data_IF_864052330822
#
_entry.id   IF_864052330822
#
_cell.length_a   1.000
_cell.length_b   1.000
_cell.length_c   1.000
_cell.angle_alpha   90.00
_cell.angle_beta   90.00
_cell.angle_gamma   90.00
#
_symmetry.space_group_name_H-M   'P 1'
#
loop_
_entity.id
_entity.type
_entity.pdbx_description
1 polymer ?
#
# COMPACT_ATOMS: atom_id res chain seq x y z
N UNK A 1 13.25 -3.97 -19.14
CA UNK A 1 14.31 -3.14 -20.00
C UNK A 1 14.88 -4.28 -19.74
N UNK A 2 15.82 -4.19 -21.01
CA UNK A 2 16.59 -5.01 -21.21
C UNK A 2 18.32 -4.34 -20.77
N UNK A 3 19.50 -5.31 -20.82
CA UNK A 3 20.51 -4.71 -20.25
C UNK A 3 20.91 -3.80 -21.80
N UNK A 4 20.73 -3.93 -22.84
CA UNK A 4 21.10 -2.77 -24.01
C UNK A 4 20.45 -1.51 -23.92
N UNK A 5 19.19 -1.32 -23.19
CA UNK A 5 18.44 0.32 -22.60
C UNK A 5 19.39 1.01 -22.28
N UNK A 6 20.69 0.19 -21.27
CA UNK A 6 21.80 1.08 -20.72
C UNK A 6 22.43 1.52 -21.81
N UNK A 7 22.47 3.25 -22.50
CA UNK A 7 23.15 3.15 -23.85
C UNK A 7 24.18 3.14 -23.83
N UNK A 8 25.29 3.30 -22.88
CA UNK A 8 26.80 2.91 -22.71
C UNK A 8 26.93 1.84 -22.58
N UNK A 9 25.88 0.92 -22.53
CA UNK A 9 26.30 -0.50 -22.77
C UNK A 9 26.15 -1.06 -23.52
N UNK A 10 27.42 -1.87 -24.11
CA UNK A 10 27.40 -2.55 -25.93
C UNK A 10 26.58 -4.09 -25.94
N UNK A 11 26.25 -4.20 -26.95
CA UNK A 11 25.44 -5.66 -27.11
C UNK A 11 26.72 -6.72 -26.66
N UNK A 12 27.85 -6.30 -26.71
CA UNK A 12 29.05 -7.56 -26.90
C UNK A 12 28.97 -7.52 -24.94
N UNK A 13 29.16 -6.71 -24.40
CA UNK A 13 28.81 -6.71 -23.09
C UNK A 13 27.91 -7.19 -22.36
N UNK A 14 26.95 -7.11 -22.89
CA UNK A 14 25.55 -7.43 -22.83
C UNK A 14 25.28 -8.54 -23.01
N UNK A 15 26.08 -9.49 -23.64
CA UNK A 15 26.19 -11.06 -23.75
C UNK A 15 26.87 -11.72 -22.53
N UNK A 16 28.11 -10.87 -22.69
CA UNK A 16 28.96 -11.42 -21.44
C UNK A 16 28.61 -11.35 -20.49
N UNK A 17 27.58 -10.36 -19.84
CA UNK A 17 26.68 -10.44 -18.41
C UNK A 17 25.61 -11.59 -18.47
N UNK A 18 25.17 -11.37 -19.89
CA UNK A 18 24.12 -12.43 -19.58
C UNK A 18 24.51 -14.11 -19.55
N UNK A 19 25.82 -14.26 -20.20
CA UNK A 19 26.56 -15.83 -19.70
C UNK A 19 26.91 -15.67 -18.54
N UNK A 20 26.58 -14.55 -17.76
CA UNK A 20 26.99 -14.46 -16.27
C UNK A 20 26.51 -14.15 -15.61
N UNK A 21 25.07 -14.36 -15.88
CA UNK A 21 23.82 -14.44 -14.85
C UNK A 21 22.98 -13.19 -14.58
N UNK A 22 23.72 -11.72 -15.01
CA UNK A 22 22.90 -10.44 -15.38
C UNK A 22 22.46 -10.30 -16.52
N UNK A 23 20.67 -10.30 -16.66
CA UNK A 23 19.97 -10.80 -17.55
C UNK A 23 19.36 -9.18 -17.82
N UNK A 24 19.05 -8.29 -16.38
CA UNK A 24 18.35 -6.85 -16.73
C UNK A 24 19.14 -6.17 -15.68
N UNK A 25 18.49 -4.88 -16.36
CA UNK A 25 18.98 -4.09 -15.60
C UNK A 25 18.88 -3.89 -14.30
N UNK A 26 17.84 -4.60 -13.22
CA UNK A 26 17.85 -4.80 -11.65
C UNK A 26 18.45 -5.76 -11.40
N UNK A 27 19.26 -6.97 -11.79
CA UNK A 27 20.04 -7.56 -11.54
C UNK A 27 21.26 -6.85 -10.89
N UNK A 28 21.33 -5.80 -11.87
CA UNK A 28 23.00 -4.95 -11.69
C UNK A 28 22.93 -4.59 -9.92
N UNK A 29 21.29 -3.50 -9.59
CA UNK A 29 21.13 -3.51 -8.38
C UNK A 29 21.52 -4.39 -7.58
N UNK A 30 21.89 -5.32 -7.23
CA UNK A 30 22.45 -6.49 -6.29
C UNK A 30 23.44 -6.93 -6.46
N UNK A 31 24.68 -6.19 -7.18
CA UNK A 31 26.03 -6.11 -7.27
C UNK A 31 26.48 -5.47 -6.28
N UNK A 32 27.08 -5.97 -4.71
CA UNK A 32 28.24 -5.11 -3.81
C UNK A 32 29.41 -5.12 -5.01
N UNK A 33 30.09 -3.96 -4.35
CA UNK A 33 31.81 -3.82 -4.42
C UNK A 33 32.46 -5.17 -5.18
N UNK A 34 32.22 -5.83 -4.03
CA UNK A 34 33.18 -7.13 -4.33
C UNK A 34 32.67 -7.95 -5.56
N UNK A 35 31.23 -8.16 -5.28
CA UNK A 35 30.95 -9.02 -7.01
C UNK A 35 31.06 -7.96 -8.08
N UNK A 36 31.00 -6.96 -8.07
CA UNK A 36 31.51 -5.58 -9.13
C UNK A 36 32.67 -6.44 -9.61
N UNK A 37 34.09 -6.18 -8.70
CA UNK A 37 35.29 -6.52 -8.85
C UNK A 37 35.47 -8.15 -9.30
N UNK A 38 34.88 -9.01 -9.16
CA UNK A 38 34.94 -10.69 -9.45
C UNK A 38 34.12 -10.46 -10.96
N UNK A 39 33.36 -10.23 -11.04
CA UNK A 39 32.91 -9.70 -12.59
C UNK A 39 33.94 -9.40 -13.15
N UNK A 40 34.13 -8.41 -13.17
CA UNK A 40 35.19 -7.66 -14.40
C UNK A 40 36.11 -8.70 -14.17
N UNK A 41 36.79 -9.53 -13.36
CA UNK A 41 38.20 -10.17 -13.91
C UNK A 41 37.47 -11.31 -14.76
N UNK A 42 36.37 -11.90 -14.99
CA UNK A 42 35.78 -12.88 -15.30
C UNK A 42 35.34 -12.57 -16.61
N UNK A 43 34.83 -11.33 -16.66
CA UNK A 43 34.43 -10.83 -18.25
C UNK A 43 35.22 -9.89 -18.87
N UNK A 44 36.70 -9.79 -18.31
CA UNK A 44 37.44 -9.05 -18.72
C UNK A 44 36.72 -7.30 -18.98
N UNK A 45 35.65 -7.18 -18.32
CA UNK A 45 34.88 -5.81 -18.32
C UNK A 45 35.83 -4.52 -17.36
N UNK A 46 35.92 -3.54 -17.19
CA UNK A 46 36.52 -2.67 -16.50
C UNK A 46 35.38 -2.43 -15.42
N UNK A 47 35.49 -2.75 -13.68
CA UNK A 47 34.94 -2.75 -13.02
C UNK A 47 34.18 -1.29 -12.75
N UNK A 48 34.82 -0.19 -12.94
CA UNK A 48 33.91 1.10 -13.10
C UNK A 48 33.22 1.21 -14.13
N UNK A 49 33.12 0.47 -15.27
CA UNK A 49 32.30 0.53 -16.14
C UNK A 49 31.10 -0.49 -16.39
N UNK A 50 31.07 -1.46 -15.30
CA UNK A 50 30.16 -2.02 -14.49
C UNK A 50 29.25 -1.29 -13.16
N UNK A 51 30.39 -0.73 -12.68
CA UNK A 51 29.55 0.37 -11.38
C UNK A 51 28.59 1.31 -12.02
N UNK A 52 29.22 2.35 -13.18
CA UNK A 52 28.18 3.67 -14.28
C UNK A 52 26.97 2.54 -15.25
N UNK A 53 27.10 1.19 -14.86
CA UNK A 53 25.43 0.46 -15.13
C UNK A 53 25.11 0.34 -14.30
N UNK A 54 25.54 -0.08 -12.81
CA UNK A 54 24.49 -0.24 -11.93
C UNK A 54 24.07 1.29 -11.11
N UNK A 55 24.89 2.36 -11.54
CA UNK A 55 24.70 3.87 -11.32
C UNK A 55 23.28 4.10 -11.97
N UNK A 56 23.51 3.89 -13.47
CA UNK A 56 22.20 4.11 -14.82
C UNK A 56 20.64 3.09 -14.27
N UNK A 57 20.96 2.04 -13.89
CA UNK A 57 20.37 1.03 -13.69
C UNK A 57 19.35 1.99 -11.91
N UNK A 58 20.44 2.14 -11.01
CA UNK A 58 19.48 2.44 -10.00
C UNK A 58 18.51 3.67 -10.54
N UNK A 59 19.29 4.81 -11.05
CA UNK A 59 18.56 6.25 -11.48
C UNK A 59 16.96 5.80 -12.57
N UNK A 60 17.24 4.75 -13.55
CA UNK A 60 16.41 4.54 -14.13
C UNK A 60 14.74 3.43 -13.30
N UNK A 61 14.99 3.85 -11.74
CA UNK A 61 13.58 3.12 -10.75
C UNK A 61 13.05 4.32 -10.75
N UNK A 62 13.50 5.58 -11.50
CA UNK A 62 12.34 6.77 -11.05
C UNK A 62 11.55 6.91 -12.42
N UNK A 63 10.19 6.93 -12.28
CA UNK A 63 9.10 6.97 -13.38
C UNK A 63 9.60 8.56 -13.81
N UNK A 64 9.87 8.25 -15.39
CA UNK A 64 10.28 9.56 -16.28
C UNK A 64 11.22 9.62 -16.21
N UNK A 65 12.46 8.83 -15.53
CA UNK A 65 13.73 8.74 -15.89
C UNK A 65 13.91 7.29 -16.69
N UNK A 66 14.10 7.58 -18.24
CA UNK A 66 14.57 6.58 -19.03
C UNK A 66 16.09 6.73 -19.35
N UNK A 67 16.88 6.08 -20.12
CA UNK A 67 18.08 5.32 -20.24
C UNK A 67 19.04 6.76 -20.61
N UNK A 68 18.19 7.40 -21.16
CA UNK A 68 18.87 8.91 -21.94
C UNK A 68 19.34 9.88 -20.79
N UNK A 69 18.07 10.44 -19.98
CA UNK A 69 18.30 10.77 -18.95
C UNK A 69 19.30 10.30 -17.45
N UNK A 70 18.90 9.34 -17.49
CA UNK A 70 19.68 8.37 -16.78
C UNK A 70 21.50 8.42 -16.61
N UNK A 71 21.87 8.44 -18.44
CA UNK A 71 23.31 8.46 -18.77
C UNK A 71 23.09 9.78 -18.57
N UNK A 72 22.39 10.94 -19.10
CA UNK A 72 22.87 12.61 -18.27
C UNK A 72 23.08 12.88 -17.38
N UNK A 73 22.04 12.52 -16.37
CA UNK A 73 22.16 12.52 -14.70
C UNK A 73 23.47 12.08 -14.12
N UNK A 74 23.84 11.03 -15.04
CA UNK A 74 25.33 10.55 -14.32
C UNK A 74 26.59 11.12 -14.47
N UNK A 75 26.48 11.50 -16.35
CA UNK A 75 27.41 12.63 -16.92
C UNK A 75 27.90 13.85 -16.40
N UNK A 76 26.41 14.81 -15.90
CA UNK A 76 26.60 16.07 -14.49
C UNK A 76 26.98 15.53 -13.42
N UNK A 77 27.24 14.52 -12.86
CA UNK A 77 27.65 13.44 -11.44
C UNK A 77 26.68 13.50 -10.25
N UNK A 78 25.87 12.73 -11.05
CA UNK A 78 25.06 12.07 -9.84
C UNK A 78 24.54 11.06 -10.25
N UNK A 79 24.99 9.66 -9.19
CA UNK A 79 25.58 8.60 -9.39
C UNK A 79 24.15 7.59 -9.32
N UNK A 80 23.67 8.39 -8.25
CA UNK A 80 22.28 7.13 -8.02
C UNK A 80 21.30 8.43 -7.47
N UNK A 81 19.68 7.02 -6.77
CA UNK A 81 18.68 7.87 -6.64
C UNK A 81 18.96 8.36 -4.96
N UNK A 82 20.04 8.04 -4.50
CA UNK A 82 20.17 8.38 -3.17
C UNK A 82 20.74 10.14 -3.44
N UNK A 83 21.71 10.36 -4.49
CA UNK A 83 22.32 11.77 -4.75
C UNK A 83 21.49 12.54 -5.19
N UNK A 84 20.30 12.09 -6.33
CA UNK A 84 19.47 12.61 -6.63
C UNK A 84 18.81 13.44 -5.61
N UNK A 85 18.45 12.51 -4.64
CA UNK A 85 17.31 13.23 -3.54
C UNK A 85 17.81 14.10 -2.97
N UNK A 86 19.14 14.44 -3.64
CA UNK A 86 20.15 15.33 -2.18
C UNK A 86 20.36 16.66 -3.37
N UNK A 87 19.42 16.97 -4.67
CA UNK A 87 20.18 18.13 -5.53
C UNK A 87 18.87 19.37 -5.50
N UNK A 88 19.07 20.20 -6.16
CA UNK A 88 18.58 21.34 -6.37
C UNK A 88 17.89 21.00 -8.26
N UNK A 89 16.23 21.19 -8.26
CA UNK A 89 16.37 21.11 -9.77
C UNK A 89 16.64 21.63 -10.60
N UNK A 90 16.57 23.44 -10.13
CA UNK A 90 17.30 24.20 -11.14
C UNK A 90 18.53 24.28 -11.48
N UNK A 91 19.24 23.85 -10.19
CA UNK A 91 21.09 24.13 -10.31
C UNK A 91 21.69 22.11 -11.36
N UNK A 92 20.28 21.59 -10.99
CA UNK A 92 20.71 20.59 -11.68
C UNK A 92 20.65 20.44 -13.72
N UNK A 93 19.17 21.39 -13.67
CA UNK A 93 19.25 21.71 -15.12
C UNK A 93 20.19 22.49 -15.74
N UNK A 94 20.17 23.57 -14.79
CA UNK A 94 21.57 24.14 -15.31
C UNK A 94 22.40 23.27 -16.17
N UNK A 95 23.10 22.63 -14.94
CA UNK A 95 24.27 21.92 -14.81
C UNK A 95 24.10 20.76 -16.61
N UNK A 96 22.73 20.11 -16.74
CA UNK A 96 22.61 19.39 -17.62
C UNK A 96 22.43 20.22 -18.91
N UNK A 97 21.99 21.82 -18.73
CA UNK A 97 22.45 22.57 -19.99
C UNK A 97 23.79 23.10 -20.74
N UNK A 98 24.41 22.99 -19.24
CA UNK A 98 25.91 23.77 -19.71
C UNK A 98 26.90 22.02 -19.72
N UNK A 99 26.45 20.89 -20.04
CA UNK A 99 26.86 19.77 -20.00
C UNK A 99 26.29 19.82 -21.33
N UNK A 100 25.43 19.83 -21.58
CA UNK A 100 24.87 19.60 -23.67
C UNK A 100 25.58 20.64 -24.45
N UNK A 101 25.64 21.80 -23.76
CA UNK A 101 26.52 23.01 -24.44
C UNK A 101 27.73 22.73 -24.79
N UNK A 102 28.77 22.04 -24.11
CA UNK A 102 29.91 21.68 -24.00
C UNK A 102 30.05 20.48 -24.79
N UNK A 103 29.18 19.48 -25.04
CA UNK A 103 28.97 18.69 -25.47
C UNK A 103 27.83 18.14 -26.83
N UNK A 104 28.10 18.98 -27.90
CA UNK A 104 27.28 19.14 -28.40
C UNK A 104 26.68 17.63 -29.49
N UNK A 105 27.19 16.39 -28.75
CA UNK A 105 27.20 15.31 -29.68
C UNK A 105 26.03 14.61 -28.54
N UNK A 106 25.57 15.32 -27.40
CA UNK A 106 24.54 14.68 -26.98
C UNK A 106 23.26 15.49 -27.31
N UNK A 107 22.41 14.62 -27.88
CA UNK A 107 21.33 15.25 -28.71
C UNK A 107 20.26 14.62 -27.88
N UNK A 108 19.88 15.33 -26.82
CA UNK A 108 18.78 15.14 -25.84
C UNK A 108 18.23 16.08 -25.16
N UNK A 109 16.91 15.86 -25.95
CA UNK A 109 15.54 17.19 -25.24
C UNK A 109 15.93 17.79 -23.60
N UNK A 110 16.39 18.79 -23.41
CA UNK A 110 16.48 19.06 -22.33
C UNK A 110 15.15 18.52 -21.22
N UNK A 111 15.12 18.51 -20.26
CA UNK A 111 13.58 18.11 -19.42
C UNK A 111 13.35 19.29 -18.64
N UNK A 112 12.40 19.51 -18.83
CA UNK A 112 11.52 21.00 -17.97
C UNK A 112 12.10 21.08 -16.53
N UNK A 113 12.34 21.97 -16.27
CA UNK A 113 12.44 22.24 -14.37
C UNK A 113 11.48 21.26 -13.56
N UNK A 114 10.44 21.26 -14.07
CA UNK A 114 9.39 20.10 -13.39
C UNK A 114 9.41 19.02 -13.25
N UNK A 115 9.62 18.11 -14.68
CA UNK A 115 10.53 16.74 -14.54
C UNK A 115 11.71 16.67 -13.74
N UNK A 116 12.27 16.98 -13.62
CA UNK A 116 13.42 17.07 -12.15
C UNK A 116 13.13 17.16 -11.00
N UNK A 117 12.18 18.21 -10.61
CA UNK A 117 11.59 18.46 -9.39
C UNK A 117 10.74 16.96 -9.24
N UNK A 118 10.16 16.50 -10.29
CA UNK A 118 8.88 15.40 -10.07
C UNK A 118 10.15 14.17 -9.49
N UNK A 119 11.13 13.89 -10.18
CA UNK A 119 12.38 12.72 -10.17
C UNK A 119 12.96 13.36 -9.16
N UNK A 120 13.52 14.19 -8.43
CA UNK A 120 14.11 14.63 -7.34
C UNK A 120 13.20 13.50 -6.12
N UNK A 121 11.69 14.33 -6.17
CA UNK A 121 10.73 13.90 -5.16
C UNK A 121 10.59 12.24 -4.82
N UNK A 122 10.32 11.81 -6.46
CA UNK A 122 10.32 10.27 -6.07
C UNK A 122 11.75 9.45 -5.77
N UNK A 123 12.89 10.26 -5.57
CA UNK A 123 14.31 9.83 -4.97
C UNK A 123 14.35 9.72 -3.96
N UNK A 124 13.47 11.10 -3.50
CA UNK A 124 13.56 11.36 -1.40
C UNK A 124 12.39 9.94 -1.14
N UNK A 125 11.74 9.42 -2.25
CA UNK A 125 10.38 8.27 -1.41
C UNK A 125 11.57 6.97 -1.39
N UNK A 126 12.82 7.04 -2.15
CA UNK A 126 13.58 5.72 -1.91
C UNK A 126 15.11 6.20 -0.84
N UNK A 127 15.59 7.16 -0.83
CA UNK A 127 16.73 7.40 0.31
C UNK A 127 16.50 7.85 1.74
N UNK A 128 14.44 7.37 2.19
CA UNK A 128 14.78 6.70 3.19
C UNK A 128 13.57 5.87 2.35
N UNK A 129 13.61 4.62 2.65
CA UNK A 129 12.39 4.16 3.48
C UNK A 129 11.57 5.23 4.63
N UNK A 130 12.55 5.08 6.29
CA UNK A 130 11.97 5.40 6.95
C UNK A 130 13.19 4.95 8.33
N UNK A 131 14.90 5.14 7.54
CA UNK A 131 15.74 4.99 8.74
C UNK A 131 15.60 3.94 9.56
N UNK A 132 16.17 3.96 11.01
CA UNK A 132 15.54 2.88 11.93
C UNK A 132 14.42 2.58 12.27
N UNK A 133 13.26 3.09 11.37
CA UNK A 133 11.62 2.85 11.77
C UNK A 133 11.41 2.21 10.50
N UNK A 134 11.98 1.33 9.89
CA UNK A 134 11.27 0.82 8.26
C UNK A 134 10.38 -0.60 8.86
N UNK A 135 10.26 -1.18 7.77
CA UNK A 135 9.41 -2.65 8.24
C UNK A 135 9.67 -3.43 9.20
N UNK A 136 10.95 -4.08 9.45
CA UNK A 136 11.41 -4.60 10.70
C UNK A 136 11.16 -4.06 11.87
N UNK A 137 11.14 -2.68 11.98
CA UNK A 137 10.59 -2.26 13.81
C UNK A 137 9.66 -2.26 13.65
N UNK A 138 8.14 -1.96 12.42
CA UNK A 138 7.01 -1.59 12.78
C UNK A 138 6.38 -3.58 12.99
N UNK A 139 7.04 -4.58 11.88
CA UNK A 139 6.62 -5.57 12.51
C UNK A 139 7.01 -6.29 13.51
N UNK A 140 7.96 -6.08 14.22
CA UNK A 140 8.65 -7.06 14.91
C UNK A 140 8.31 -6.37 16.89
N UNK A 141 7.95 -4.96 16.60
CA UNK A 141 7.60 -4.15 17.45
C UNK A 141 6.33 -4.88 18.37
N UNK A 142 5.12 -5.78 17.99
CA UNK A 142 4.72 -6.37 18.80
C UNK A 142 5.05 -7.87 18.78
N UNK A 143 3.88 -8.35 19.81
CA UNK A 143 3.94 -9.96 19.87
C UNK A 143 3.15 -10.33 18.63
N UNK A 144 3.28 -11.56 18.20
CA UNK A 144 2.68 -12.15 17.06
C UNK A 144 1.86 -13.09 17.36
N UNK A 145 0.60 -13.23 17.20
CA UNK A 145 -0.15 -14.39 17.56
C UNK A 145 -1.28 -14.63 17.28
N UNK A 146 -1.88 -16.22 16.66
CA UNK A 146 -2.89 -16.24 16.06
C UNK A 146 -4.47 -16.14 16.44
N UNK A 147 -5.25 -14.93 15.14
CA UNK A 147 -6.75 -14.69 15.58
C UNK A 147 -7.65 -15.54 15.15
N UNK A 148 -8.08 -16.29 15.71
CA UNK A 148 -9.41 -17.18 14.75
C UNK A 148 -10.75 -16.78 15.20
N UNK A 149 -11.19 -16.37 13.87
CA UNK A 149 -12.33 -16.18 13.57
C UNK A 149 -13.16 -17.17 13.48
N UNK A 150 -14.43 -17.33 14.03
CA UNK A 150 -15.54 -18.35 14.30
C UNK A 150 -17.20 -17.93 13.78
N UNK A 151 -17.35 -17.39 13.39
CA UNK A 151 -18.43 -16.48 12.59
C UNK A 151 -19.28 -17.04 11.68
N UNK A 152 -18.62 -17.99 10.97
CA UNK A 152 -18.40 -18.67 9.66
C UNK A 152 -19.42 -19.84 9.53
N UNK A 153 -19.89 -20.41 8.97
CA UNK A 153 -20.45 -21.39 8.74
C UNK A 153 -20.29 -22.38 7.45
N UNK A 154 -20.49 -23.42 7.01
CA UNK A 154 -20.10 -24.18 5.41
C UNK A 154 -21.70 -24.43 5.06
N UNK A 155 -22.15 -23.92 4.03
CA UNK A 155 -23.62 -24.47 3.25
C UNK A 155 -23.33 -25.73 2.68
N UNK A 156 -24.61 -26.35 3.03
CA UNK A 156 -24.85 -27.48 3.03
C UNK A 156 -25.77 -27.89 4.08
N UNK A 157 -26.08 -29.46 4.09
CA UNK A 157 -27.05 -30.00 4.83
C UNK A 157 -26.99 -29.94 6.63
N UNK A 158 -26.23 -29.28 6.57
CA UNK A 158 -25.62 -29.37 8.22
C UNK A 158 -25.00 -27.58 8.43
N UNK A 159 -26.00 -26.97 8.45
CA UNK A 159 -25.39 -25.87 8.78
C UNK A 159 -24.82 -25.53 10.25
N UNK A 160 -24.64 -26.50 11.04
CA UNK A 160 -24.56 -26.49 12.49
C UNK A 160 -22.75 -26.60 12.61
N UNK A 161 -22.18 -27.05 11.51
CA UNK A 161 -20.52 -26.96 10.97
C UNK A 161 -20.04 -25.40 10.96
N UNK A 162 -19.38 -25.11 12.12
CA UNK A 162 -18.87 -24.04 12.29
C UNK A 162 -17.71 -24.09 11.42
N UNK A 163 -16.57 -22.74 10.73
CA UNK A 163 -15.42 -22.86 9.87
C UNK A 163 -14.89 -21.82 11.20
N UNK A 164 -13.88 -22.27 11.58
CA UNK A 164 -12.58 -21.47 12.40
C UNK A 164 -11.38 -21.06 11.35
N UNK A 165 -11.47 -20.02 10.79
CA UNK A 165 -10.24 -18.98 10.05
C UNK A 165 -10.07 -18.39 10.35
N UNK A 166 -8.31 -17.98 10.05
CA UNK A 166 -7.21 -17.39 10.68
C UNK A 166 -7.81 -15.47 10.12
N UNK A 167 -8.05 -15.01 10.62
CA UNK A 167 -8.14 -13.39 9.95
C UNK A 167 -7.78 -12.75 8.74
N UNK A 168 -6.68 -13.18 9.01
CA UNK A 168 -5.62 -13.04 7.57
C UNK A 168 -6.30 -12.99 6.32
N UNK A 169 -7.44 -14.67 6.30
CA UNK A 169 -7.86 -14.79 5.35
C UNK A 169 -8.38 -13.88 4.44
N UNK A 170 -8.88 -13.01 5.29
CA UNK A 170 -10.14 -11.45 4.91
C UNK A 170 -9.12 -10.40 3.51
N UNK A 171 -7.71 -10.58 4.14
CA UNK A 171 -7.31 -9.81 3.35
C UNK A 171 -6.18 -10.10 2.19
N UNK A 172 -6.44 -10.43 0.86
CA UNK A 172 -6.07 -10.82 0.52
C UNK A 172 -5.48 -10.12 -0.83
N UNK A 173 -3.77 -10.07 -1.45
CA UNK A 173 -3.23 -8.82 -2.55
C UNK A 173 -3.58 -9.73 -4.11
N UNK A 174 -3.74 -9.21 -5.28
CA UNK A 174 -4.28 -9.36 -5.76
C UNK A 174 -5.99 -9.91 -6.57
N UNK A 175 -6.59 -9.10 -5.78
CA UNK A 175 -7.57 -9.61 -5.42
C UNK A 175 -8.75 -8.54 -6.75
N UNK A 176 -9.01 -9.33 -8.07
CA UNK A 176 -9.71 -8.85 -9.07
C UNK A 176 -10.81 -7.83 -8.84
N UNK A 177 -11.37 -7.82 -7.90
CA UNK A 177 -12.88 -6.85 -7.76
C UNK A 177 -12.21 -5.59 -7.12
N UNK A 178 -11.47 -5.57 -6.40
CA UNK A 178 -10.53 -4.79 -5.46
C UNK A 178 -9.98 -4.12 -6.64
N UNK A 179 -8.85 -4.06 -7.18
CA UNK A 179 -8.51 -4.06 -8.52
C UNK A 179 -9.60 -3.14 -9.49
N UNK A 180 -10.29 -3.74 -9.38
CA UNK A 180 -11.01 -3.29 -10.54
C UNK A 180 -12.08 -1.84 -9.70
N UNK A 181 -12.79 -1.60 -8.53
CA UNK A 181 -12.84 -1.04 -8.17
C UNK A 181 -11.50 0.69 -7.91
N UNK A 182 -10.50 -0.14 -7.58
CA UNK A 182 -9.34 0.91 -7.38
C UNK A 182 -9.20 1.86 -8.51
N UNK A 183 -9.15 1.42 -10.06
CA UNK A 183 -8.99 1.47 -11.35
C UNK A 183 -10.12 2.34 -11.79
N UNK A 184 -12.07 2.09 -11.38
CA UNK A 184 -12.78 2.75 -11.56
C UNK A 184 -13.05 3.96 -11.00
N UNK A 185 -12.69 4.30 -9.77
CA UNK A 185 -12.75 5.21 -8.74
C UNK A 185 -11.34 6.12 -8.31
N UNK A 186 -10.51 5.46 -9.13
CA UNK A 186 -9.23 6.38 -9.40
C UNK A 186 -8.71 6.71 -7.83
N UNK A 187 -8.56 5.19 -6.93
CA UNK A 187 -8.46 4.97 -5.81
C UNK A 187 -6.48 5.23 -5.04
N UNK A 188 -5.97 4.60 -6.59
CA UNK A 188 -4.58 4.61 -6.50
C UNK A 188 -3.94 6.42 -6.60
N UNK A 189 -3.03 7.01 -6.03
CA UNK A 189 -2.63 8.53 -6.23
C UNK A 189 -1.11 8.40 -5.99
N UNK A 190 -0.67 9.49 -6.06
CA UNK A 190 1.05 9.41 -6.38
C UNK A 190 1.24 9.11 -5.33
N UNK A 191 1.07 9.76 -3.64
CA UNK A 191 1.21 9.29 -2.61
C UNK A 191 0.78 8.07 -1.75
N UNK A 192 1.00 7.55 -1.03
CA UNK A 192 0.62 6.51 0.06
C UNK A 192 -0.54 7.04 0.68
N UNK A 193 -0.18 8.45 1.52
CA UNK A 193 -1.30 9.08 2.47
C UNK A 193 -2.31 9.30 1.44
N UNK A 194 -2.19 9.96 0.09
CA UNK A 194 -3.49 10.38 -0.35
C UNK A 194 -4.39 9.14 -0.69
N UNK A 195 -3.19 7.72 -1.35
CA UNK A 195 -4.02 6.70 -1.80
C UNK A 195 -5.02 6.02 -0.54
N UNK A 196 -4.29 6.23 0.51
CA UNK A 196 -4.81 5.90 2.05
C UNK A 196 -6.21 6.85 2.49
N UNK A 197 -6.34 8.41 2.35
CA UNK A 197 -7.29 9.17 2.45
C UNK A 197 -8.04 8.53 0.93
N UNK A 198 -8.06 8.40 0.33
CA UNK A 198 -8.88 7.78 -1.13
C UNK A 198 -9.72 6.61 -0.74
N UNK A 199 -9.22 6.21 -0.39
CA UNK A 199 -9.78 4.86 -0.03
C UNK A 199 -10.51 4.54 1.20
N UNK A 200 -10.51 5.73 2.76
CA UNK A 200 -11.29 5.90 3.57
C UNK A 200 -12.13 6.74 2.79
N UNK A 201 -12.21 8.09 2.21
CA UNK A 201 -13.39 8.83 1.58
C UNK A 201 -14.30 7.64 0.50
N UNK A 202 -13.56 6.98 0.03
CA UNK A 202 -14.64 5.82 -1.02
C UNK A 202 -15.65 4.79 -0.14
N UNK A 203 -14.27 4.21 0.74
CA UNK A 203 -15.35 3.37 1.90
C UNK A 203 -16.39 4.09 2.74
N UNK A 204 -16.12 5.37 3.55
CA UNK A 204 -17.20 6.27 4.28
C UNK A 204 -18.44 6.90 3.27
N UNK A 205 -18.17 7.01 1.79
CA UNK A 205 -19.11 7.42 1.01
C UNK A 205 -19.49 6.58 0.39
N UNK A 206 -19.15 5.68 -0.06
CA UNK A 206 -19.91 4.18 -0.48
C UNK A 206 -20.35 2.94 -0.22
N UNK A 207 -20.42 3.01 1.51
CA UNK A 207 -20.99 2.14 2.38
C UNK A 207 -21.93 2.54 3.22
N UNK A 208 -23.27 2.04 3.66
CA UNK A 208 -23.72 2.03 4.50
C UNK A 208 -23.96 1.39 5.76
N UNK A 209 -23.34 1.98 6.93
CA UNK A 209 -23.57 1.29 8.32
C UNK A 209 -24.75 0.61 8.06
N UNK A 210 -25.00 -0.90 8.55
CA UNK A 210 -25.94 -1.66 9.11
C UNK A 210 -25.09 -2.40 10.03
N UNK A 211 -25.82 -2.47 11.24
CA UNK A 211 -25.43 -3.76 12.18
C UNK A 211 -25.51 -5.29 11.50
N UNK A 212 -25.05 -6.17 11.95
CA UNK A 212 -25.12 -7.47 11.44
C UNK A 212 -26.32 -8.00 12.06
N UNK A 213 -27.18 -7.49 13.04
CA UNK A 213 -28.38 -8.29 13.66
C UNK A 213 -29.73 -7.60 12.91
N UNK A 214 -29.23 -6.85 11.65
CA UNK A 214 -30.29 -6.29 10.89
C UNK A 214 -29.57 -7.46 9.71
N UNK A 215 -28.58 -7.37 8.95
CA UNK A 215 -28.59 -7.94 7.67
C UNK A 215 -27.96 -8.81 7.80
N UNK A 216 -27.56 -9.94 8.49
CA UNK A 216 -27.22 -11.17 8.57
C UNK A 216 -28.28 -12.35 9.77
N UNK A 217 -29.26 -11.72 10.41
CA UNK A 217 -29.99 -12.49 11.44
C UNK A 217 -28.39 -12.63 12.43
N UNK A 218 -27.44 -12.64 13.06
CA UNK A 218 -26.41 -12.94 13.38
C UNK A 218 -25.70 -12.05 14.46
N UNK A 219 -25.12 -11.93 15.15
CA UNK A 219 -24.64 -10.76 16.51
C UNK A 219 -23.09 -10.77 15.79
N UNK A 220 -22.64 -11.31 15.00
CA UNK A 220 -21.42 -11.10 14.73
C UNK A 220 -20.83 -11.85 13.18
N UNK A 221 -20.63 -11.12 12.13
CA UNK A 221 -20.60 -11.99 10.79
C UNK A 221 -19.95 -10.77 9.90
N UNK A 222 -18.37 -11.01 10.18
CA UNK A 222 -17.17 -10.50 9.26
C UNK A 222 -17.57 -10.84 8.03
N UNK A 223 -17.42 -9.46 6.85
CA UNK A 223 -17.66 -9.89 5.65
C UNK A 223 -16.28 -10.00 4.67
N UNK A 224 -16.21 -10.76 3.43
CA UNK A 224 -15.07 -10.51 3.07
C UNK A 224 -15.23 -9.14 1.92
N UNK A 225 -13.84 -8.58 1.39
CA UNK A 225 -14.22 -7.46 1.07
C UNK A 225 -15.46 -7.48 -0.34
N UNK A 226 -15.25 -8.45 -1.14
CA UNK A 226 -16.31 -8.64 -2.14
C UNK A 226 -17.74 -8.54 -2.27
N UNK A 227 -18.00 -9.27 -0.74
CA UNK A 227 -19.10 -9.56 0.12
C UNK A 227 -19.90 -7.73 -0.18
N UNK A 228 -18.73 -6.92 1.06
CA UNK A 228 -18.43 -5.44 0.87
C UNK A 228 -19.23 -4.32 0.06
N UNK A 229 -18.33 -5.21 -1.00
CA UNK A 229 -18.16 -4.61 -2.30
C UNK A 229 -20.03 -4.81 -3.20
N UNK A 230 -20.20 -6.15 -2.79
CA UNK A 230 -21.40 -6.46 -3.65
C UNK A 230 -23.02 -5.52 -2.88
N UNK A 231 -22.71 -5.89 -1.47
CA UNK A 231 -24.09 -5.25 -0.59
C UNK A 231 -23.97 -3.83 -0.70
N UNK A 232 -22.66 -3.13 -0.29
CA UNK A 232 -22.36 -2.01 -0.29
C UNK A 232 -23.40 -1.50 1.30
N UNK A 233 -22.89 -2.24 2.15
CA UNK A 233 -22.82 -2.14 3.63
C UNK A 233 -22.54 -3.24 4.39
N UNK A 234 -22.14 -2.81 5.43
CA UNK A 234 -21.49 -3.27 6.35
C UNK A 234 -21.38 -3.15 7.93
N UNK A 235 -20.99 -3.03 8.90
CA UNK A 235 -20.38 -2.73 10.18
C UNK A 235 -18.97 -2.60 10.51
N UNK A 236 -18.72 -2.22 11.23
CA UNK A 236 -17.22 -1.67 11.65
C UNK A 236 -16.33 -1.87 11.36
N UNK A 237 -16.00 -3.98 11.48
CA UNK A 237 -14.81 -4.41 10.84
C UNK A 237 -14.92 -4.57 9.59
N UNK A 238 -16.25 -4.90 8.47
CA UNK A 238 -16.37 -5.09 7.29
C UNK A 238 -15.80 -4.20 6.43
N UNK A 239 -16.40 -2.77 6.85
CA UNK A 239 -15.93 -1.69 6.32
C UNK A 239 -13.96 -0.99 6.73
N UNK A 240 -13.58 -1.66 7.51
CA UNK A 240 -12.53 -1.67 7.58
C UNK A 240 -11.67 -2.74 7.29
N UNK A 241 -11.76 -4.32 7.15
CA UNK A 241 -11.10 -4.96 6.10
C UNK A 241 -11.68 -4.54 4.83
N UNK A 242 -12.75 -4.21 3.94
CA UNK A 242 -12.45 -3.91 2.90
C UNK A 242 -11.42 -2.58 2.35
N UNK A 243 -11.62 -2.04 2.98
CA UNK A 243 -10.55 -0.35 3.63
C UNK A 243 -9.76 -0.41 3.45
N UNK A 244 -8.82 -1.44 4.09
CA UNK A 244 -7.64 -2.55 3.92
C UNK A 244 -7.59 -2.88 2.58
N UNK A 245 -7.99 -4.04 2.46
CA UNK A 245 -7.77 -4.67 1.02
C UNK A 245 -7.60 -3.42 0.05
N UNK A 246 -8.87 -2.56 -0.43
CA UNK A 246 -8.52 -1.67 -1.28
C UNK A 246 -7.05 -0.83 -1.07
N UNK A 247 -6.74 -0.79 0.16
CA UNK A 247 -5.71 0.26 0.56
C UNK A 247 -4.01 -0.96 -0.16
N UNK A 248 -4.08 -2.11 0.17
CA UNK A 248 -2.86 -3.25 0.08
C UNK A 248 -3.10 -3.43 -1.47
N UNK A 249 -4.10 -3.55 -1.92
CA UNK A 249 -4.70 -3.56 -3.44
C UNK A 249 -3.98 -2.24 -4.25
N UNK A 250 -4.16 -0.92 -3.64
CA UNK A 250 -3.92 0.31 -4.63
C UNK A 250 -1.99 0.19 -4.05
N UNK A 251 -1.53 -0.52 -3.73
CA UNK A 251 0.20 -0.84 -3.90
C UNK A 251 0.94 -0.24 -2.52
N UNK A 252 0.17 -0.02 -1.30
CA UNK A 252 0.52 0.01 -0.08
C UNK A 252 1.09 -0.96 0.43
N UNK A 253 2.21 -0.41 1.01
CA UNK A 253 2.77 -1.96 1.18
C UNK A 253 2.41 -2.86 2.97
N UNK A 254 1.86 -4.01 2.77
CA UNK A 254 1.48 -4.51 3.99
C UNK A 254 1.61 -4.09 5.61
N UNK A 255 2.91 -3.96 5.69
CA UNK A 255 3.28 -3.38 6.88
C UNK A 255 2.88 -1.80 7.13
N UNK A 256 2.18 -1.45 6.52
CA UNK A 256 1.90 0.50 6.87
C UNK A 256 0.24 -0.20 7.01
N UNK A 257 -0.50 -0.90 6.65
CA UNK A 257 -2.30 -1.24 6.83
C UNK A 257 -2.02 -2.19 7.96
N UNK A 258 -3.12 -1.79 8.72
CA UNK A 258 -3.48 -3.24 9.54
C UNK A 258 -5.00 -2.62 10.13
N UNK A 259 -5.82 -4.04 10.15
CA UNK A 259 -7.08 -3.99 10.61
C UNK A 259 -6.92 -4.10 12.28
N UNK A 260 -7.31 -3.17 13.24
CA UNK A 260 -7.43 -3.17 15.13
C UNK A 260 -9.04 -3.32 15.18
N UNK A 261 -8.93 -4.25 16.28
CA UNK A 261 -10.38 -4.68 17.47
C UNK A 261 -9.84 -3.88 18.35
N UNK A 262 -10.64 -3.06 19.30
CA UNK A 262 -10.43 -2.46 20.36
C UNK A 262 -11.24 -1.73 21.09
N UNK A 263 -11.24 -1.38 21.91
CA UNK A 263 -12.55 -0.16 22.50
C UNK A 263 -12.39 0.91 22.28
N UNK A 264 -12.97 1.93 21.96
CA UNK A 264 -13.32 3.59 21.89
C UNK A 264 -14.61 3.72 22.91
N UNK A 265 -14.37 4.80 23.35
CA UNK A 265 -15.15 5.81 23.95
C UNK A 265 -17.16 5.46 22.83
N UNK A 266 -17.72 5.09 23.81
CA UNK A 266 -19.03 4.41 23.60
C UNK A 266 -19.93 5.50 22.81
N UNK A 267 -20.37 5.04 21.67
CA UNK A 267 -21.55 5.90 20.66
C UNK A 267 -23.08 5.08 20.86
N UNK A 268 -23.36 5.08 20.74
CA UNK A 268 -25.48 4.69 20.30
C UNK A 268 -25.12 4.15 19.02
N UNK A 269 -24.88 4.98 18.01
CA UNK A 269 -24.39 4.66 16.72
C UNK A 269 -23.97 3.40 15.98
N UNK A 270 -22.52 3.20 16.72
CA UNK A 270 -21.39 2.86 15.82
C UNK A 270 -20.91 2.07 17.08
N UNK A 271 -20.81 2.27 18.32
CA UNK A 271 -20.10 2.02 19.30
C UNK A 271 -20.86 1.75 20.52
N UNK A 272 -22.08 1.28 20.77
CA UNK A 272 -22.97 0.95 21.75
C UNK A 272 -22.32 0.10 22.87
N UNK A 273 -22.78 0.35 23.90
CA UNK A 273 -22.29 -0.42 25.25
C UNK A 273 -23.07 0.19 26.32
N UNK A 274 -23.23 -0.15 27.49
CA UNK A 274 -23.69 -0.10 28.88
C UNK A 274 -22.53 0.73 29.87
N UNK A 275 -21.41 0.68 29.23
CA UNK A 275 -21.01 1.40 29.95
C UNK A 275 -19.88 2.45 29.34
N UNK A 276 -19.00 3.44 29.65
CA UNK A 276 -18.32 4.02 29.27
C UNK A 276 -17.58 4.14 27.56
N UNK A 277 -16.91 2.41 27.38
CA UNK A 277 -16.65 2.12 26.62
C UNK A 277 -17.19 0.88 25.35
N UNK A 278 -17.79 0.85 24.40
CA UNK A 278 -17.89 -0.24 23.55
C UNK A 278 -16.46 -0.78 22.51
N UNK A 279 -17.12 -2.01 22.22
CA UNK A 279 -15.97 -2.38 21.18
C UNK A 279 -16.05 -1.68 19.60
N UNK A 280 -14.56 -2.10 19.18
CA UNK A 280 -15.06 -1.29 17.69
C UNK A 280 -14.05 -1.61 16.79
N UNK A 281 -14.16 -1.99 15.30
CA UNK A 281 -12.66 -2.38 14.43
C UNK A 281 -12.62 -1.09 13.53
N UNK A 282 -11.76 -0.69 13.29
CA UNK A 282 -11.21 0.07 12.20
C UNK A 282 -9.91 0.06 11.52
N UNK A 283 -9.14 0.64 10.70
CA UNK A 283 -8.07 1.24 9.79
C UNK A 283 -6.76 1.40 10.79
N UNK A 284 -6.34 1.02 11.07
CA UNK A 284 -4.20 1.18 11.26
C UNK A 284 -3.71 1.65 10.00
N UNK A 285 -3.72 2.80 9.69
CA UNK A 285 -2.40 3.41 8.28
C UNK A 285 -0.87 4.04 9.44
N UNK A 286 0.06 3.29 8.83
CA UNK A 286 1.30 3.81 9.45
C UNK A 286 1.81 4.88 8.24
N UNK A 287 1.59 6.10 8.70
CA UNK A 287 1.25 7.67 7.45
C UNK A 287 2.54 7.83 7.90
N UNK A 288 3.20 8.36 6.39
CA UNK A 288 4.08 9.36 6.24
C UNK A 288 3.96 10.98 6.76
N UNK A 289 4.98 10.71 7.92
CA UNK A 289 5.17 11.87 8.89
C UNK A 289 6.31 12.47 9.12
N UNK A 290 7.00 13.32 7.97
CA UNK A 290 7.95 13.38 7.45
C UNK A 290 9.02 14.69 9.45
N UNK A 291 7.58 15.33 10.10
CA UNK A 291 7.69 16.06 10.93
C UNK A 291 7.99 15.34 12.42
N UNK A 292 8.02 13.55 12.18
CA UNK A 292 7.58 12.93 13.11
C UNK A 292 9.38 12.40 13.90
N UNK A 293 9.65 12.45 14.66
CA UNK A 293 11.04 11.50 14.26
C UNK A 293 11.22 10.27 14.26
N UNK A 294 10.29 9.78 14.02
CA UNK A 294 10.12 8.12 13.42
C UNK A 294 9.69 8.65 11.71
N UNK A 295 9.83 9.79 11.19
CA UNK A 295 9.17 9.60 9.56
C UNK A 295 8.16 9.43 9.62
N UNK A 296 7.46 8.12 10.40
CA UNK A 296 6.77 7.48 10.26
C UNK A 296 5.63 7.56 11.62
N UNK A 297 4.21 7.55 11.49
CA UNK A 297 3.11 7.16 12.52
C UNK A 297 2.22 6.73 12.52
N UNK A 298 1.29 5.89 12.84
CA UNK A 298 0.10 5.20 13.19
C UNK A 298 -0.85 6.22 13.45
N UNK A 299 -1.82 6.49 12.38
CA UNK A 299 -3.09 7.30 11.82
C UNK A 299 -4.32 6.32 12.15
N UNK A 300 -4.86 6.61 12.95
CA UNK A 300 -6.46 5.64 12.72
C UNK A 300 -7.33 6.52 11.38
N UNK A 301 -7.33 5.28 10.52
CA UNK A 301 -8.49 5.63 9.60
C UNK A 301 -10.13 4.99 9.42
N UNK A 302 -10.68 5.59 10.16
CA UNK A 302 -12.43 5.00 10.59
C UNK A 302 -12.88 5.34 9.51
N UNK A 303 -14.31 4.37 9.28
CA UNK A 303 -14.89 4.78 8.21
C UNK A 303 -16.61 5.09 8.71
N UNK A 304 -17.02 4.43 9.98
CA UNK A 304 -18.00 4.56 10.29
C UNK A 304 -18.19 5.43 11.76
N UNK A 305 -16.96 5.64 12.63
CA UNK A 305 -17.02 5.94 14.28
C UNK A 305 -16.74 7.84 13.62
N UNK A 306 -15.13 7.87 14.30
CA UNK A 306 -14.63 9.20 13.70
C UNK A 306 -14.40 9.43 12.58
N UNK A 307 -14.94 9.16 11.58
CA UNK A 307 -14.82 8.88 10.48
C UNK A 307 -13.68 9.86 9.64
N UNK A 308 -13.67 11.24 10.13
CA UNK A 308 -13.30 12.27 9.47
C UNK A 308 -12.67 12.32 7.83
N UNK A 309 -12.86 12.02 6.74
CA UNK A 309 -12.60 11.68 6.03
C UNK A 309 -12.29 13.09 4.95
N UNK A 310 -12.77 14.25 4.97
CA UNK A 310 -12.45 15.30 4.91
C UNK A 310 -10.84 15.70 5.66
N UNK A 311 -10.40 15.52 6.76
CA UNK A 311 -9.02 15.38 7.04
C UNK A 311 -7.86 14.98 6.52
N UNK A 312 -6.96 15.67 6.12
CA UNK A 312 -5.57 14.85 5.23
C UNK A 312 -4.92 13.96 6.30
N UNK A 313 -4.61 13.04 6.36
CA UNK A 313 -3.84 11.77 6.68
C UNK A 313 -2.61 12.75 7.73
N UNK A 314 -1.88 13.83 7.45
CA UNK A 314 -0.70 14.30 7.81
C UNK A 314 -1.25 15.39 8.83
N UNK A 315 -2.50 15.62 8.74
CA UNK A 315 -3.27 16.03 10.36
C UNK A 315 -4.04 15.69 11.62
N UNK A 316 -4.08 14.55 10.66
CA UNK A 316 -5.32 13.47 12.00
C UNK A 316 -4.00 13.36 13.39
N UNK A 317 -4.92 12.88 13.92
CA UNK A 317 -4.19 12.78 15.86
C UNK A 317 -4.01 11.65 15.60
N UNK A 318 -2.80 10.97 16.46
CA UNK A 318 -1.90 9.56 16.47
C UNK A 318 -2.49 8.93 17.08
N UNK A 319 -2.58 7.47 16.37
CA UNK A 319 -3.30 6.47 17.52
C UNK A 319 -2.70 6.35 18.44
N UNK A 320 -1.47 6.76 18.93
CA UNK A 320 -1.15 6.32 20.10
C UNK A 320 -1.50 7.43 21.17
N UNK A 321 -2.13 8.64 20.87
CA UNK A 321 -2.58 9.77 21.37
C UNK A 321 -4.01 9.61 21.75
N UNK A 322 -4.54 8.31 21.39
CA UNK A 322 -6.24 8.15 21.60
C UNK A 322 -6.53 8.59 20.17
N UNK A 323 -6.39 9.23 19.00
CA UNK A 323 -6.71 9.36 17.80
C UNK A 323 -7.83 10.38 18.30
N UNK A 324 -8.87 10.78 17.12
CA UNK A 324 -10.04 11.65 16.77
C UNK A 324 -10.80 11.83 18.29
N UNK A 325 -10.53 12.48 18.97
CA UNK A 325 -11.76 13.25 20.11
C UNK A 325 -10.62 12.45 21.62
N UNK A 326 -9.43 11.90 21.40
CA UNK A 326 -9.44 10.93 22.07
C UNK A 326 -9.80 9.76 22.22
N UNK A 327 -10.98 9.13 21.59
CA UNK A 327 -11.67 8.04 21.70
C UNK A 327 -11.22 6.88 21.37
N UNK A 328 -10.39 6.48 21.38
CA UNK A 328 -10.05 5.05 20.68
C UNK A 328 -8.95 4.95 22.35
N UNK A 329 -8.81 3.84 22.46
CA UNK A 329 -8.37 2.89 23.18
C UNK A 329 -8.13 1.81 23.67
N UNK A 330 -8.31 0.84 24.65
CA UNK A 330 -7.48 0.20 24.12
C UNK A 330 -7.45 -0.84 23.16
N UNK A 331 -6.53 -1.70 22.62
CA UNK A 331 -6.74 -2.60 21.43
C UNK A 331 -6.80 -4.34 22.06
N UNK A 332 -7.35 -4.90 21.30
CA UNK A 332 -7.42 -6.20 21.90
C UNK A 332 -6.51 -6.80 20.71
N UNK A 333 -6.76 -6.71 19.72
CA UNK A 333 -5.51 -7.69 18.47
C UNK A 333 -5.45 -6.22 16.68
N UNK A 334 -4.70 -6.77 16.36
CA UNK A 334 -4.36 -6.04 15.15
C UNK A 334 -4.19 -7.27 14.20
N UNK A 335 -4.36 -7.08 12.86
CA UNK A 335 -3.88 -7.94 11.89
C UNK A 335 -3.73 -7.25 10.48
N UNK A 336 -3.00 -7.87 9.36
CA UNK A 336 -2.58 -7.36 8.29
C UNK A 336 -3.06 -8.37 7.18
N UNK A 337 -2.54 -8.31 6.05
CA UNK A 337 -2.09 -9.98 5.12
C UNK A 337 -1.26 -10.59 5.29
N UNK A 338 -0.26 -10.69 6.37
CA UNK A 338 1.07 -10.97 6.28
C UNK A 338 1.25 -11.77 7.78
N UNK A 339 0.69 -10.81 8.75
CA UNK A 339 0.59 -10.99 10.40
C UNK A 339 -0.28 -10.66 11.03
N UNK A 340 -0.55 -11.45 12.02
CA UNK A 340 -1.32 -10.85 13.41
C UNK A 340 -0.17 -10.91 14.82
N UNK A 341 -0.92 -9.70 15.52
CA UNK A 341 -0.08 -8.99 17.14
C UNK A 341 -1.80 -9.20 17.83
N UNK A 342 -1.24 -9.80 19.13
CA UNK A 342 -1.93 -9.64 20.43
C UNK A 342 -0.80 -10.07 22.00
N UNK A 343 -1.21 -9.83 22.91
CA UNK A 343 -0.13 -10.20 23.62
C UNK A 343 -0.46 -11.70 24.11
N UNK A 344 -1.72 -12.67 23.63
CA UNK A 344 -1.93 -13.74 23.76
C UNK A 344 -2.77 -14.01 22.53
N UNK A 345 -3.14 -15.64 22.36
CA UNK A 345 -3.57 -15.74 21.62
C UNK A 345 -5.23 -15.57 21.59
N UNK A 346 -6.54 -15.43 20.63
CA UNK A 346 -7.35 -14.83 20.64
C UNK A 346 -8.86 -15.16 20.01
N UNK A 347 -9.41 -15.74 20.25
CA UNK A 347 -10.63 -16.33 19.43
C UNK A 347 -11.79 -15.27 19.31
N UNK A 348 -12.33 -14.81 18.12
CA UNK A 348 -13.43 -13.91 18.39
C UNK A 348 -14.66 -15.01 17.71
N UNK A 349 -15.43 -15.25 19.34
CA UNK A 349 -16.58 -16.16 19.31
C UNK A 349 -18.25 -15.76 18.78
N UNK A 350 -18.34 -15.40 17.20
CA UNK A 350 -19.67 -15.10 17.09
C UNK A 350 -20.95 -16.11 17.72
N UNK A 351 -21.61 -14.85 18.71
CA UNK A 351 -22.42 -15.62 19.94
C UNK A 351 -23.71 -16.43 19.30
N UNK A 352 -23.78 -16.28 17.75
CA UNK A 352 -25.01 -16.74 17.25
C UNK A 352 -25.01 -17.08 16.02
N UNK A 353 -24.52 -18.35 15.07
CA UNK A 353 -24.26 -18.69 13.80
C UNK A 353 -25.21 -18.28 13.13
N UNK A 354 -25.33 -17.98 11.96
CA UNK A 354 -26.06 -17.16 11.66
C UNK A 354 -26.92 -17.97 10.80
N UNK A 355 -28.20 -18.32 10.99
CA UNK A 355 -28.85 -19.51 10.81
C UNK A 355 -30.15 -19.37 9.58
N UNK A 356 -29.76 -17.94 9.36
CA UNK A 356 -30.45 -17.62 7.70
C UNK A 356 -29.76 -17.11 6.93
N UNK A 357 -29.62 -17.86 5.12
CA UNK A 357 -29.57 -17.43 4.21
C UNK A 357 -30.66 -18.15 3.05
N UNK A 358 -31.61 -18.66 3.47
CA UNK A 358 -32.03 -18.70 2.04
C UNK A 358 -32.16 -17.22 1.70
N UNK A 359 -31.44 -16.84 0.56
CA UNK A 359 -31.43 -15.66 -0.08
C UNK A 359 -32.88 -15.60 -0.47
N UNK A 360 -33.83 -15.07 0.12
CA UNK A 360 -35.07 -14.14 -0.36
C UNK A 360 -34.54 -13.19 -1.40
N UNK A 361 -34.88 -14.13 -2.88
CA UNK A 361 -34.49 -13.31 -3.95
C UNK A 361 -34.58 -11.50 -3.95
N UNK A 362 -35.55 -11.14 -3.10
CA UNK A 362 -35.86 -9.92 -3.01
C UNK A 362 -35.56 -8.71 -2.42
N UNK A 363 -34.44 -8.94 -1.77
CA UNK A 363 -33.70 -7.91 -0.67
C UNK A 363 -32.37 -7.56 -0.91
N UNK A 364 -31.49 -8.47 -2.16
CA UNK A 364 -30.13 -8.20 -2.73
C UNK A 364 -30.27 -7.33 -3.67
N UNK A 365 -30.86 -6.38 -4.33
CA UNK A 365 -30.98 -5.50 -4.86
C UNK A 365 -30.65 -4.20 -4.93
N UNK A 366 -29.60 -4.02 -4.71
CA UNK A 366 -28.70 -2.97 -4.41
C UNK A 366 -27.52 -3.68 -5.84
N UNK A 367 -27.84 -3.82 -6.73
CA UNK A 367 -27.24 -4.22 -7.87
C UNK A 367 -25.96 -3.68 -8.02
N UNK A 368 -24.68 -4.51 -8.05
CA UNK A 368 -23.60 -4.59 -8.73
C UNK A 368 -23.66 -3.71 -9.84
N UNK A 369 -24.52 -3.67 -11.01
CA UNK A 369 -25.11 -2.77 -11.80
C UNK A 369 -25.05 -1.27 -11.72
N UNK A 370 -25.32 -0.84 -10.69
CA UNK A 370 -24.95 0.80 -10.51
C UNK A 370 -23.43 1.42 -10.93
N UNK A 371 -22.58 0.52 -10.49
CA UNK A 371 -21.20 0.01 -10.18
C UNK A 371 -20.85 0.21 -11.92
N UNK A 372 -21.28 -1.64 -12.21
CA UNK A 372 -20.89 -2.23 -13.25
C UNK A 372 -21.42 -1.38 -14.41
N UNK A 373 -22.49 -0.34 -14.88
CA UNK A 373 -23.45 0.22 -15.13
C UNK A 373 -22.58 1.46 -15.81
N UNK A 374 -21.70 1.98 -14.64
CA UNK A 374 -20.73 2.93 -14.94
C UNK A 374 -18.98 2.62 -15.61
N UNK A 375 -18.99 1.39 -15.14
CA UNK A 375 -17.72 0.47 -15.64
C UNK A 375 -18.35 0.32 -17.57
N UNK A 376 -19.48 0.38 -17.81
CA UNK A 376 -19.19 -0.44 -19.19
C UNK A 376 -19.27 0.59 -19.73
N UNK A 377 -19.91 2.23 -19.20
CA UNK A 377 -19.92 3.24 -20.22
C UNK A 377 -18.78 3.61 -20.98
N UNK A 378 -17.73 3.70 -20.33
CA UNK A 378 -16.48 3.56 -21.29
C UNK A 378 -16.10 2.88 -22.47
N UNK A 379 -16.42 1.66 -22.70
CA UNK A 379 -15.94 0.92 -23.85
C UNK A 379 -17.00 0.97 -25.40
N UNK A 380 -18.03 2.02 -25.03
CA UNK A 380 -17.95 2.42 -26.74
C UNK A 380 -18.60 3.76 -26.88
N UNK A 381 -17.27 4.13 -27.31
CA UNK A 381 -16.83 4.99 -28.91
C UNK A 381 -15.99 5.15 -28.83
#
# INVERSE_FOLDING_TARGET
MKLTDIIILKNDHAKLLEEHGIKTPNDLLELSKSKINNLAKKTGIDAKLIDTWQEHADLMRIEGIGPEYAHLINLIGIDSVKELSMRNAKSTLERMEEYIKKNPKVILELPQIEDIEHWIEQANTFKQKYGEYGKNYWNEKWSKAPIIYKGRALRGGSYNQIVAIDVRTFLKKDDAILQKVISVFNLKKPTMNETALACQQFVHDSIKYIFDELTAECVEYWQFPFETAQSGAGDCEDGAIFMAGLMLNAGIPSWRVKVCAGNVLQDPSVAPSETNEGGHCYTLYLADRPDSKRKLEWVILDWCYNADPEVPIEKKPLAREGGQKKAYKDVWFTFNDENCWSNSAFEIEGDRISKNQKAKKENVLNRIKNIIDKINIKSKE
#
